data_IF_883701542151
#
_entry.id   IF_883701542151
#
_cell.length_a   1.000
_cell.length_b   1.000
_cell.length_c   1.000
_cell.angle_alpha   90.00
_cell.angle_beta   90.00
_cell.angle_gamma   90.00
#
_symmetry.space_group_name_H-M   'P 1'
#
loop_
_entity.id
_entity.type
_entity.pdbx_description
1 polymer ?
#
# COMPACT_ATOMS: atom_id res chain seq x y z
N UNK A 1 9.97 -14.75 0.91
CA UNK A 1 10.38 -13.63 0.86
C UNK A 1 10.85 -13.87 -0.96
N UNK A 2 10.13 -13.67 -2.16
CA UNK A 2 10.74 -13.73 -3.00
C UNK A 2 11.33 -12.16 -3.42
N UNK A 3 12.14 -12.27 -4.06
CA UNK A 3 12.36 -10.40 -4.66
C UNK A 3 12.25 -10.22 -5.65
N UNK A 4 11.44 -9.15 -5.48
CA UNK A 4 10.83 -8.50 -6.61
C UNK A 4 11.78 -8.15 -8.12
N UNK A 5 11.41 -8.54 -9.08
CA UNK A 5 12.04 -7.82 -10.49
C UNK A 5 12.88 -6.83 -10.00
N UNK A 6 13.90 -6.74 -9.99
CA UNK A 6 14.81 -5.19 -9.70
C UNK A 6 14.26 -4.61 -10.79
N UNK A 7 14.50 -5.48 -11.36
CA UNK A 7 14.62 -4.61 -13.37
C UNK A 7 13.30 -4.11 -13.68
N UNK A 8 12.01 -4.93 -12.88
CA UNK A 8 11.10 -4.14 -14.00
C UNK A 8 10.50 -2.90 -13.04
N UNK A 9 11.14 -3.18 -11.44
CA UNK A 9 11.14 -1.86 -10.31
C UNK A 9 11.57 -0.92 -11.11
N UNK A 10 12.84 -0.63 -11.12
CA UNK A 10 13.39 0.40 -12.06
C UNK A 10 13.01 0.94 -13.24
N UNK A 11 12.22 -0.12 -14.05
CA UNK A 11 12.31 0.34 -15.69
C UNK A 11 10.61 0.68 -15.21
N UNK A 12 9.75 0.60 -14.24
CA UNK A 12 8.67 1.65 -14.01
C UNK A 12 8.79 1.91 -13.38
N UNK A 13 9.73 2.73 -12.16
CA UNK A 13 9.96 4.11 -11.68
C UNK A 13 10.43 5.46 -12.81
N UNK A 14 11.48 4.98 -13.62
CA UNK A 14 12.06 5.53 -14.76
C UNK A 14 10.52 6.15 -16.44
N UNK A 15 10.02 5.40 -15.72
CA UNK A 15 8.92 5.68 -17.08
C UNK A 15 7.91 6.82 -15.94
N UNK A 16 7.90 6.64 -14.61
CA UNK A 16 7.13 7.31 -13.88
C UNK A 16 7.73 8.84 -14.11
N UNK A 17 8.83 8.30 -13.92
CA UNK A 17 9.83 10.00 -13.80
C UNK A 17 9.78 10.50 -14.93
N UNK A 18 10.03 10.06 -15.90
CA UNK A 18 9.86 10.54 -17.47
C UNK A 18 8.42 11.48 -17.79
N UNK A 19 7.31 10.80 -17.18
CA UNK A 19 6.24 11.17 -16.89
C UNK A 19 6.12 12.79 -16.69
N UNK A 20 6.33 12.30 -15.39
CA UNK A 20 6.64 13.53 -14.33
C UNK A 20 7.28 14.83 -15.21
N UNK A 21 8.35 14.22 -15.71
CA UNK A 21 8.86 15.43 -16.12
C UNK A 21 8.37 16.24 -17.33
N UNK A 22 7.35 15.46 -18.55
CA UNK A 22 6.65 15.68 -19.17
C UNK A 22 5.71 16.49 -18.78
N UNK A 23 5.13 15.79 -17.80
CA UNK A 23 3.65 16.76 -17.53
C UNK A 23 3.94 18.23 -16.62
N UNK A 24 3.84 19.22 -16.97
CA UNK A 24 3.59 20.54 -15.85
C UNK A 24 2.44 20.46 -14.40
N UNK A 25 1.70 19.00 -14.60
CA UNK A 25 1.26 18.55 -13.59
C UNK A 25 1.69 18.01 -12.43
N UNK A 26 3.27 17.83 -12.21
CA UNK A 26 4.23 17.32 -11.33
C UNK A 26 4.07 18.40 -10.40
N UNK A 27 4.40 19.60 -10.32
CA UNK A 27 4.25 20.68 -9.16
C UNK A 27 2.75 20.88 -8.68
N UNK A 28 1.82 20.16 -9.25
CA UNK A 28 0.38 20.59 -8.67
C UNK A 28 0.28 19.00 -7.91
N UNK A 29 0.90 18.12 -8.10
CA UNK A 29 0.96 16.54 -7.44
C UNK A 29 1.84 16.60 -6.95
N UNK A 30 2.95 17.55 -6.13
CA UNK A 30 3.78 17.68 -5.40
C UNK A 30 4.88 16.27 -5.50
N UNK A 31 5.14 16.32 -6.75
CA UNK A 31 6.47 15.53 -7.24
C UNK A 31 7.59 16.18 -8.12
N UNK A 32 7.97 17.30 -7.16
CA UNK A 32 8.90 18.31 -7.59
C UNK A 32 10.15 17.56 -7.20
N UNK A 33 10.41 16.95 -6.41
CA UNK A 33 11.80 16.30 -5.83
C UNK A 33 11.65 14.48 -5.93
N UNK A 34 11.36 14.05 -6.75
CA UNK A 34 11.31 12.80 -6.93
C UNK A 34 12.68 12.30 -7.28
N UNK A 35 13.11 11.49 -6.11
CA UNK A 35 14.09 10.88 -6.38
C UNK A 35 14.89 10.17 -7.41
N UNK A 36 16.16 10.10 -7.14
CA UNK A 36 16.86 8.84 -8.59
C UNK A 36 16.40 7.28 -8.13
N UNK A 37 16.70 7.20 -6.35
CA UNK A 37 16.39 5.97 -6.48
C UNK A 37 14.94 5.60 -6.15
N UNK A 38 13.90 4.20 -6.86
CA UNK A 38 13.34 3.58 -6.60
C UNK A 38 12.88 3.84 -5.18
N UNK A 39 11.25 4.20 -5.17
CA UNK A 39 10.52 4.15 -3.84
C UNK A 39 10.78 2.31 -3.33
N UNK A 40 10.18 2.30 -2.10
CA UNK A 40 10.18 0.81 -1.59
C UNK A 40 8.82 0.23 -2.58
N UNK A 41 9.12 -1.37 -2.98
CA UNK A 41 8.17 -2.07 -3.65
C UNK A 41 7.80 -3.26 -2.42
N UNK A 42 5.96 -3.25 -2.44
CA UNK A 42 5.36 -4.14 -1.91
C UNK A 42 4.11 -4.19 -2.83
N UNK A 43 3.93 -5.74 -2.37
CA UNK A 43 2.32 -6.37 -2.00
C UNK A 43 1.89 -6.59 -1.33
N UNK A 44 0.43 -5.88 -1.57
CA UNK A 44 -0.76 -6.21 -0.25
C UNK A 44 -0.82 -7.85 0.37
N UNK A 45 -1.33 -7.94 1.02
CA UNK A 45 -1.27 -9.66 1.15
C UNK A 45 -0.06 -10.68 1.68
N UNK A 46 -0.62 -11.82 1.85
CA UNK A 46 0.16 -12.88 2.25
C UNK A 46 0.27 -13.74 0.89
N UNK A 47 -0.44 -14.00 0.32
CA UNK A 47 -0.60 -14.71 -0.95
C UNK A 47 -0.64 -14.04 -2.40
N UNK A 48 -0.18 -14.45 -3.37
CA UNK A 48 -0.17 -14.29 -4.80
C UNK A 48 -1.75 -13.77 -5.24
N UNK A 49 -2.46 -14.26 -4.55
CA UNK A 49 -4.06 -14.00 -5.46
C UNK A 49 -4.26 -13.05 -4.67
N UNK A 50 -4.09 -12.98 -2.97
CA UNK A 50 -4.62 -11.88 -2.36
C UNK A 50 -3.92 -10.36 -2.15
N UNK A 51 -2.38 -10.35 -2.75
CA UNK A 51 -1.82 -9.30 -3.83
C UNK A 51 -2.59 -8.89 -4.87
N UNK A 52 -3.06 -9.62 -6.03
CA UNK A 52 -3.72 -9.26 -7.05
C UNK A 52 -5.09 -8.54 -6.79
N UNK A 53 -5.92 -9.39 -6.19
CA UNK A 53 -7.04 -8.66 -5.64
C UNK A 53 -7.06 -7.62 -5.11
N UNK A 54 -6.07 -7.24 -3.55
CA UNK A 54 -5.79 -5.98 -3.10
C UNK A 54 -5.40 -4.88 -4.15
N UNK A 55 -4.55 -5.04 -4.82
CA UNK A 55 -3.93 -4.26 -6.29
C UNK A 55 -5.40 -3.82 -7.27
N UNK A 56 -6.20 -4.44 -7.39
CA UNK A 56 -7.44 -4.45 -7.95
C UNK A 56 -7.80 -3.51 -7.18
N UNK A 57 -8.63 -3.40 -6.21
CA UNK A 57 -8.91 -2.86 -5.52
C UNK A 57 -8.18 -1.25 -5.05
N UNK A 58 -7.42 -1.02 -5.03
CA UNK A 58 -6.15 -0.10 -5.11
C UNK A 58 -6.48 0.92 -6.15
N UNK A 59 -6.49 0.11 -7.65
CA UNK A 59 -6.81 0.95 -8.91
C UNK A 59 -8.39 1.20 -9.16
N UNK A 60 -9.44 0.41 -8.14
CA UNK A 60 -10.29 1.11 -8.77
C UNK A 60 -10.78 1.91 -7.60
N UNK A 61 -9.82 2.46 -6.65
CA UNK A 61 -9.87 3.28 -5.62
C UNK A 61 -11.14 3.22 -4.42
N UNK A 62 -11.29 1.64 -4.54
CA UNK A 62 -11.69 0.96 -3.56
C UNK A 62 -10.96 0.79 -2.19
N UNK A 63 -9.80 0.67 -2.32
CA UNK A 63 -9.04 0.74 -0.84
C UNK A 63 -7.91 1.87 -0.81
N UNK A 64 -7.99 2.66 -0.29
CA UNK A 64 -7.06 3.80 -0.39
C UNK A 64 -6.55 3.81 1.32
N UNK A 65 -6.61 2.71 1.71
CA UNK A 65 -5.89 3.31 3.56
C UNK A 65 -5.14 1.94 3.53
N UNK A 66 -4.24 1.54 4.59
CA UNK A 66 -3.58 0.44 5.12
C UNK A 66 -3.41 0.60 6.53
N UNK A 67 -3.21 -0.53 7.29
CA UNK A 67 -3.00 -0.23 8.73
C UNK A 67 -2.36 -1.39 9.38
N UNK A 68 -1.14 -0.78 10.14
CA UNK A 68 0.41 -1.83 10.46
C UNK A 68 0.03 -1.49 11.92
N UNK A 69 0.14 -2.61 12.81
CA UNK A 69 0.36 -3.07 14.20
C UNK A 69 1.91 -2.23 14.28
N UNK A 70 1.71 -1.35 15.21
CA UNK A 70 3.14 -0.59 15.95
C UNK A 70 4.02 -1.84 16.40
N UNK A 71 3.81 -2.89 17.27
CA UNK A 71 4.37 -3.60 17.90
C UNK A 71 5.20 -4.84 16.46
N UNK A 72 4.46 -4.51 15.45
CA UNK A 72 5.20 -5.30 14.14
C UNK A 72 6.33 -4.49 13.19
N UNK A 73 6.34 -3.29 13.75
CA UNK A 73 7.46 -2.80 13.86
C UNK A 73 8.71 -2.52 14.58
N UNK A 74 9.89 -3.34 13.77
CA UNK A 74 11.63 -3.73 14.21
C UNK A 74 12.54 -2.64 14.52
N UNK A 75 12.82 -1.87 15.28
CA UNK A 75 13.63 -1.01 15.92
C UNK A 75 14.48 -0.17 14.66
N UNK A 76 14.67 -0.75 13.73
CA UNK A 76 15.23 -0.12 12.54
C UNK A 76 14.08 -0.08 11.52
N UNK A 77 12.71 0.02 11.45
CA UNK A 77 11.88 0.14 10.93
C UNK A 77 11.43 2.04 10.98
N UNK A 78 11.31 2.44 9.84
CA UNK A 78 10.86 3.66 9.38
C UNK A 78 9.12 3.65 9.75
N UNK A 79 8.85 4.07 10.49
CA UNK A 79 6.55 4.39 9.86
C UNK A 79 6.52 5.46 8.95
N UNK A 80 5.94 4.89 7.98
CA UNK A 80 5.30 5.64 7.08
C UNK A 80 5.42 6.96 7.11
N UNK A 81 5.77 8.15 6.40
CA UNK A 81 5.31 9.54 6.37
C UNK A 81 4.23 9.92 5.40
N UNK A 82 4.17 10.89 5.57
CA UNK A 82 3.24 11.88 5.03
C UNK A 82 4.03 12.00 3.78
N UNK A 83 3.55 12.08 2.53
CA UNK A 83 4.52 12.30 1.06
C UNK A 83 4.94 10.87 0.94
N UNK A 84 5.52 10.02 1.35
CA UNK A 84 6.43 8.54 1.34
C UNK A 84 5.69 8.25 0.02
N UNK A 85 6.73 7.78 -1.50
CA UNK A 85 6.11 7.21 -1.91
C UNK A 85 6.19 5.56 -1.78
N UNK A 86 5.56 4.46 -2.44
CA UNK A 86 5.46 3.15 -2.46
C UNK A 86 5.10 2.58 -4.18
N UNK A 87 5.39 1.73 -4.86
CA UNK A 87 5.59 0.92 -5.45
C UNK A 87 4.11 -0.57 -5.27
N UNK A 88 3.59 -0.63 -5.70
CA UNK A 88 2.72 -1.51 -5.32
C UNK A 88 2.45 -2.46 -6.45
N UNK A 89 2.46 -3.44 -5.97
CA UNK A 89 2.94 -4.97 -7.07
C UNK A 89 1.87 -5.65 -7.31
N UNK A 90 1.68 -6.53 -8.21
CA UNK A 90 0.58 -7.72 -8.45
C UNK A 90 1.08 -9.32 -8.10
N UNK A 91 0.04 -10.00 -7.92
CA UNK A 91 0.46 -11.22 -7.49
C UNK A 91 1.85 -12.22 -8.32
N UNK A 92 2.08 -11.27 -9.07
CA UNK A 92 3.68 -12.09 -9.92
C UNK A 92 4.26 -11.47 -9.52
N UNK A 93 4.20 -10.16 -8.37
CA UNK A 93 5.73 -9.26 -8.13
C UNK A 93 6.28 -8.81 -9.11
N UNK A 94 4.94 -8.33 -10.55
CA UNK A 94 5.05 -7.26 -11.32
C UNK A 94 4.73 -5.32 -10.45
N UNK A 95 5.54 -4.21 -10.83
CA UNK A 95 4.85 -2.84 -10.46
C UNK A 95 3.76 -2.37 -11.39
N UNK A 96 2.84 -2.18 -10.47
CA UNK A 96 1.35 -1.59 -11.23
C UNK A 96 0.68 -0.47 -10.85
N UNK A 97 1.09 -0.03 -9.47
CA UNK A 97 1.05 1.64 -9.06
C UNK A 97 2.12 1.93 -8.31
N UNK A 98 1.96 3.21 -8.58
CA UNK A 98 2.74 4.30 -7.90
C UNK A 98 1.66 4.89 -6.61
N UNK A 99 1.99 4.83 -5.54
CA UNK A 99 1.11 5.36 -4.45
C UNK A 99 1.82 6.76 -3.65
N UNK A 100 1.02 7.38 -3.49
CA UNK A 100 1.43 8.50 -1.97
C UNK A 100 0.85 8.60 -0.69
N UNK A 101 1.48 8.17 0.19
CA UNK A 101 0.99 8.73 1.96
C UNK A 101 0.77 9.58 1.71
N UNK A 102 -0.78 10.18 2.17
CA UNK A 102 -1.42 11.47 2.26
C UNK A 102 -1.69 11.70 3.87
N UNK A 103 -1.94 10.40 4.61
CA UNK A 103 -1.93 10.79 6.04
C UNK A 103 -1.53 9.68 6.80
N UNK A 104 -0.85 9.78 8.03
CA UNK A 104 -0.65 8.82 8.89
C UNK A 104 -1.03 9.29 10.40
N UNK A 105 -1.74 8.25 10.97
CA UNK A 105 -2.31 8.79 12.27
C UNK A 105 -1.96 7.13 12.92
N UNK A 106 -1.51 7.24 14.43
CA UNK A 106 -1.51 6.40 15.22
C UNK A 106 -3.04 6.56 16.61
N UNK A 107 -3.38 5.20 16.22
CA UNK A 107 -4.44 5.57 17.59
C UNK A 107 -4.69 4.02 17.98
N UNK A 108 -5.49 3.68 18.68
CA UNK A 108 -5.66 2.13 19.83
C UNK A 108 -6.58 1.50 18.96
N UNK A 109 -6.47 0.09 18.52
CA UNK A 109 -7.15 -1.07 17.78
C UNK A 109 -9.12 -0.78 17.76
N UNK A 110 -9.28 -0.28 19.23
CA UNK A 110 -10.59 -0.15 19.61
C UNK A 110 -11.42 1.70 19.04
N UNK A 111 -9.97 2.65 18.85
CA UNK A 111 -10.47 3.98 17.87
C UNK A 111 -10.46 4.25 16.91
N UNK A 112 -10.15 2.91 15.62
CA UNK A 112 -10.78 2.89 14.62
C UNK A 112 -11.93 3.16 14.44
N UNK A 113 -11.99 4.31 13.18
CA UNK A 113 -13.04 5.04 12.96
C UNK A 113 -13.66 3.66 11.86
N UNK A 114 -15.36 4.11 11.65
CA UNK A 114 -16.05 3.51 10.56
C UNK A 114 -15.32 4.00 9.08
N UNK A 115 -15.37 5.10 8.95
CA UNK A 115 -14.38 5.98 8.20
C UNK A 115 -13.23 5.97 7.53
N UNK A 116 -12.32 5.41 8.21
CA UNK A 116 -11.10 4.20 8.32
C UNK A 116 -11.31 3.08 7.70
N UNK A 117 -11.85 2.13 8.85
CA UNK A 117 -12.29 0.92 8.25
C UNK A 117 -13.12 0.76 6.35
N UNK A 118 -13.70 2.17 6.01
CA UNK A 118 -14.08 2.09 4.55
C UNK A 118 -13.00 2.49 3.65
N UNK A 119 -12.24 3.23 4.41
CA UNK A 119 -11.24 3.32 3.38
C UNK A 119 -10.09 2.24 3.19
N UNK A 120 -10.04 1.31 4.01
CA UNK A 120 -9.51 0.07 3.66
C UNK A 120 -10.11 -0.96 3.18
N UNK A 121 -11.22 -0.72 3.72
CA UNK A 121 -12.77 -1.32 3.16
C UNK A 121 -12.46 -2.98 2.97
N UNK A 122 -11.96 -3.45 4.16
CA UNK A 122 -11.79 -4.86 4.59
C UNK A 122 -13.10 -5.53 4.78
N UNK A 123 -13.48 -6.66 3.57
CA UNK A 123 -14.81 -7.78 3.63
C UNK A 123 -15.92 -6.50 3.07
N UNK A 124 -16.77 -6.06 3.50
CA UNK A 124 -17.75 -5.20 3.01
C UNK A 124 -17.46 -3.80 3.59
N UNK A 125 -16.44 -3.41 4.11
CA UNK A 125 -15.85 -2.06 4.61
C UNK A 125 -16.89 -1.46 5.37
N UNK A 126 -17.25 -2.40 6.37
CA UNK A 126 -17.57 -2.07 7.93
C UNK A 126 -16.72 -2.03 8.78
N UNK A 127 -17.18 -1.60 9.66
CA UNK A 127 -15.94 -1.43 10.95
C UNK A 127 -15.92 -2.85 11.46
N UNK A 128 -17.26 -3.60 11.58
CA UNK A 128 -17.37 -4.70 11.90
C UNK A 128 -16.17 -6.08 11.64
N UNK A 129 -16.98 -5.63 9.87
CA UNK A 129 -15.97 -6.85 8.84
C UNK A 129 -14.16 -6.72 9.57
N UNK A 130 -13.72 -4.99 9.27
CA UNK A 130 -12.57 -4.50 9.50
C UNK A 130 -12.12 -5.51 10.97
N UNK A 131 -12.83 -5.32 12.08
CA UNK A 131 -12.32 -5.57 13.30
C UNK A 131 -11.98 -6.98 13.37
N UNK A 132 -12.66 -7.78 12.74
CA UNK A 132 -12.64 -9.17 12.38
C UNK A 132 -11.52 -9.50 11.59
N UNK A 133 -11.33 -9.06 11.08
CA UNK A 133 -9.86 -9.38 9.70
C UNK A 133 -9.15 -9.22 10.21
N UNK A 134 -8.95 -8.07 11.43
CA UNK A 134 -8.01 -7.39 11.75
C UNK A 134 -7.84 -8.20 13.17
N UNK A 135 -8.57 -8.39 13.82
CA UNK A 135 -8.22 -8.92 15.03
C UNK A 135 -7.42 -10.16 14.30
N UNK A 136 -8.06 -11.20 13.62
CA UNK A 136 -7.67 -12.13 13.41
C UNK A 136 -6.06 -12.33 12.51
N UNK A 137 -5.81 -11.54 11.92
CA UNK A 137 -5.03 -11.03 11.30
C UNK A 137 -3.37 -10.87 12.28
N UNK A 138 -3.78 -9.83 12.78
CA UNK A 138 -2.80 -9.72 14.23
C UNK A 138 -2.34 -10.33 15.57
N UNK A 139 -3.46 -11.26 15.68
CA UNK A 139 -3.57 -12.71 16.41
C UNK A 139 -2.39 -13.86 16.16
N UNK A 140 -2.55 -13.59 14.37
CA UNK A 140 -1.53 -14.98 13.79
C UNK A 140 -0.31 -13.98 13.82
N UNK A 141 -0.18 -12.91 13.77
CA UNK A 141 1.55 -12.43 13.44
C UNK A 141 2.28 -11.76 15.05
N UNK A 142 1.51 -11.42 16.17
CA UNK A 142 1.48 -11.44 17.07
C UNK A 142 1.57 -12.08 18.37
N UNK A 143 0.58 -13.32 17.80
CA UNK A 143 0.46 -14.26 19.13
C UNK A 143 -0.75 -13.35 19.65
N UNK A 144 -1.41 -14.67 20.33
CA UNK A 144 -2.64 -14.51 21.06
C UNK A 144 -2.53 -13.23 22.36
N UNK A 145 -1.66 -13.11 22.90
CA UNK A 145 -0.80 -12.72 23.73
C UNK A 145 -0.60 -10.94 23.33
N UNK A 146 -0.44 -10.96 22.09
CA UNK A 146 0.16 -10.05 21.54
C UNK A 146 -1.01 -9.08 21.03
N UNK A 147 -2.14 -9.61 20.63
CA UNK A 147 -3.51 -8.51 20.09
C UNK A 147 -3.88 -7.74 21.50
N UNK A 148 -4.61 -6.86 21.60
CA UNK A 148 -4.89 -6.16 22.40
C UNK A 148 -5.86 -4.87 21.99
N UNK A 149 -7.41 -4.65 22.72
CA UNK A 149 -7.96 -3.79 21.88
C UNK A 149 -7.45 -1.99 22.29
N UNK A 150 -6.35 -1.74 23.17
CA UNK A 150 -5.29 -1.18 23.19
C UNK A 150 -4.27 -0.65 22.72
N UNK A 151 -4.03 -1.72 21.70
CA UNK A 151 -2.36 -1.81 20.70
C UNK A 151 -2.87 -0.95 19.62
N UNK A 152 -1.61 0.04 19.77
CA UNK A 152 -1.51 0.97 19.02
C UNK A 152 -1.01 0.62 17.37
N UNK A 153 -2.26 1.01 16.62
CA UNK A 153 -2.42 0.75 15.12
C UNK A 153 -1.53 2.41 14.39
N UNK A 154 -0.62 2.14 13.52
CA UNK A 154 -0.63 2.90 12.41
C UNK A 154 -1.45 2.84 11.32
N UNK A 155 -2.35 3.59 11.03
CA UNK A 155 -3.40 3.98 9.94
C UNK A 155 -2.71 5.05 8.90
N UNK A 156 -2.66 4.11 8.33
CA UNK A 156 -2.26 5.16 6.65
C UNK A 156 -3.19 5.43 5.33
N UNK A 157 -3.89 6.02 5.03
CA UNK A 157 -4.29 6.62 3.86
C UNK A 157 -3.30 6.91 2.96
N UNK A 158 -3.59 6.72 1.27
CA UNK A 158 -2.51 6.73 0.58
C UNK A 158 -3.48 7.25 -0.88
N UNK A 159 -2.81 7.68 -2.04
CA UNK A 159 -3.58 8.32 -3.42
C UNK A 159 -2.85 7.30 -3.85
N UNK A 160 -3.22 6.90 -5.23
CA UNK A 160 -2.68 6.53 -6.50
C UNK A 160 -2.20 7.90 -7.07
N UNK A 161 -0.97 7.58 -7.82
CA UNK A 161 -0.46 8.94 -8.24
C UNK A 161 0.27 8.30 -10.03
N UNK A 162 0.47 6.81 -10.16
CA UNK A 162 0.27 6.75 -11.77
C UNK A 162 0.18 4.92 -11.30
N UNK A 163 -1.14 4.92 -12.07
CA UNK A 163 -1.40 3.40 -12.43
C UNK A 163 -1.06 3.18 -13.95
N UNK A 164 -0.94 1.63 -13.68
CA UNK A 164 0.33 0.86 -14.90
C UNK A 164 -0.98 -0.28 -15.19
N UNK A 165 -1.71 -0.24 -16.41
CA UNK A 165 -1.95 -1.06 -17.25
C UNK A 165 -1.35 -2.26 -17.29
N UNK A 166 -1.91 -3.38 -16.98
CA UNK A 166 -1.06 -4.66 -17.49
C UNK A 166 -0.44 -4.61 -18.72
N UNK A 167 1.17 -5.10 -18.98
CA UNK A 167 1.43 -4.86 -20.40
C UNK A 167 0.43 -6.38 -21.18
N UNK A 168 -0.20 -6.20 -21.94
CA UNK A 168 -0.95 -6.95 -23.43
C UNK A 168 0.02 -7.51 -23.28
N UNK A 169 -0.21 -8.81 -23.45
CA UNK A 169 1.21 -10.03 -24.14
C UNK A 169 0.97 -9.34 -25.26
N UNK A 170 1.94 -9.60 -26.13
CA UNK A 170 2.51 -9.55 -27.39
C UNK A 170 1.72 -10.19 -28.35
N UNK A 171 0.71 -9.95 -29.01
CA UNK A 171 -0.46 -10.44 -29.51
C UNK A 171 0.75 -11.49 -30.47
N UNK A 172 0.65 -12.74 -30.53
CA UNK A 172 1.61 -13.33 -31.49
C UNK A 172 1.50 -13.38 -32.96
N UNK A 173 2.65 -12.80 -33.35
CA UNK A 173 2.39 -12.22 -34.92
C UNK A 173 2.66 -14.00 -35.83
#
# INVERSE_FOLDING_TARGET
>A
MRIADDDAVVRYWESVRAKARIGRAAAYVGLDDISAVPPPAISFGATPEEAQETLERVLAGTKSATSTAVAELGPQDNPPRVGDLWIVLDGNEHPRALIRTASVLTTAFRDVTPEFAALEGEGDGSLEAWRAAREAYYRAELGEDGFSDDMEILCETFQVIDPREPELPAMFE
#
